data_IF_443278119054
#
_entry.id   IF_443278119054
#
_cell.length_a   1.000
_cell.length_b   1.000
_cell.length_c   1.000
_cell.angle_alpha   90.00
_cell.angle_beta   90.00
_cell.angle_gamma   90.00
#
_symmetry.space_group_name_H-M   'P 1'
#
loop_
_entity.id
_entity.type
_entity.pdbx_description
1 polymer ?
#
# COMPACT_ATOMS: atom_id res chain seq x y z
N UNK A 1 19.93 16.59 13.69
CA UNK A 1 18.38 15.80 13.82
C UNK A 1 18.59 15.05 12.16
N UNK A 2 19.10 14.03 12.32
CA UNK A 2 19.13 13.42 10.99
C UNK A 2 17.69 12.74 10.69
N UNK A 3 16.86 13.75 9.44
CA UNK A 3 15.73 13.33 9.27
C UNK A 3 15.73 11.41 8.48
N UNK A 4 14.65 10.74 9.26
CA UNK A 4 14.94 9.68 9.56
C UNK A 4 14.41 8.41 8.34
N UNK A 5 15.02 8.72 7.24
CA UNK A 5 14.65 8.39 5.93
C UNK A 5 14.72 7.01 5.74
N UNK A 6 13.65 6.42 5.20
CA UNK A 6 13.25 5.30 4.89
C UNK A 6 14.68 3.94 4.88
N UNK A 7 15.20 3.33 5.43
CA UNK A 7 16.23 2.68 5.28
C UNK A 7 15.57 1.59 4.35
N UNK A 8 16.69 1.65 3.68
CA UNK A 8 16.62 0.62 2.00
C UNK A 8 16.32 -0.49 2.66
N UNK A 9 15.43 -1.80 2.17
CA UNK A 9 15.88 -3.19 2.92
C UNK A 9 16.98 -3.96 2.91
N UNK A 10 17.73 -3.10 1.83
CA UNK A 10 18.94 -4.10 2.62
C UNK A 10 19.75 -3.56 3.45
N UNK A 11 19.43 -2.40 3.98
CA UNK A 11 20.12 -2.19 5.36
C UNK A 11 18.98 -2.88 6.51
N UNK A 12 17.98 -3.11 6.65
CA UNK A 12 17.12 -3.72 7.64
C UNK A 12 17.98 -5.22 8.51
N UNK A 13 18.22 -4.73 9.33
CA UNK A 13 18.38 -6.31 10.19
C UNK A 13 17.40 -7.13 9.91
N UNK A 14 17.07 -8.33 10.21
CA UNK A 14 16.41 -9.90 9.67
C UNK A 14 15.07 -9.49 10.85
N UNK A 15 14.85 -8.65 11.74
CA UNK A 15 14.54 -8.79 12.63
C UNK A 15 13.27 -7.65 12.16
N UNK A 16 14.21 -6.47 12.10
CA UNK A 16 13.39 -5.17 11.75
C UNK A 16 12.70 -6.00 10.06
N UNK A 17 13.45 -6.16 9.16
CA UNK A 17 13.01 -6.68 7.49
C UNK A 17 11.43 -7.51 8.09
N UNK A 18 11.73 -8.65 8.98
CA UNK A 18 10.22 -9.38 9.28
C UNK A 18 9.17 -8.78 9.94
N UNK A 19 9.62 -8.12 10.85
CA UNK A 19 8.47 -6.76 11.38
C UNK A 19 7.52 -5.92 10.38
N UNK A 20 8.78 -5.15 9.31
CA UNK A 20 8.45 -4.52 8.15
C UNK A 20 7.42 -5.28 7.38
N UNK A 21 7.99 -6.60 7.31
CA UNK A 21 6.83 -7.44 5.83
C UNK A 21 5.72 -7.11 6.61
N UNK A 22 5.19 -7.77 7.74
CA UNK A 22 4.02 -8.13 8.55
C UNK A 22 3.56 -6.55 8.52
N UNK A 23 4.36 -5.83 8.83
CA UNK A 23 3.38 -3.99 8.70
C UNK A 23 3.21 -3.82 7.35
N UNK A 24 3.99 -3.83 6.57
CA UNK A 24 3.39 -3.52 4.95
C UNK A 24 2.28 -4.07 4.77
N UNK A 25 2.17 -5.34 4.79
CA UNK A 25 1.19 -6.26 4.50
C UNK A 25 -0.06 -5.75 5.01
N UNK A 26 0.06 -6.02 6.61
CA UNK A 26 -1.07 -5.28 6.75
C UNK A 26 -1.87 -4.19 6.37
N UNK A 27 -1.00 -2.69 6.50
CA UNK A 27 -1.38 -1.53 5.62
C UNK A 27 -1.67 -1.97 4.61
N UNK A 28 -0.79 -2.47 3.79
CA UNK A 28 -2.00 -2.79 2.10
C UNK A 28 -2.93 -3.72 2.27
N UNK A 29 -3.34 -4.66 2.65
CA UNK A 29 -4.74 -5.00 2.68
C UNK A 29 -5.90 -4.41 3.81
N UNK A 30 -5.35 -3.21 4.92
CA UNK A 30 -6.54 -2.45 5.18
C UNK A 30 -6.12 -1.01 4.07
N UNK A 31 -5.70 -0.82 3.87
CA UNK A 31 -5.28 0.00 2.20
C UNK A 31 -6.55 -0.17 1.56
N UNK A 32 -6.38 -1.67 0.59
CA UNK A 32 -7.01 -2.31 -0.50
C UNK A 32 -8.19 -2.06 0.51
N UNK A 33 -8.99 -2.62 1.18
CA UNK A 33 -10.52 -2.96 2.09
C UNK A 33 -10.94 -1.41 1.82
N UNK A 34 -10.55 -0.76 2.51
CA UNK A 34 -10.61 0.79 2.22
C UNK A 34 -10.99 1.24 0.69
N UNK A 35 -9.80 1.09 0.15
CA UNK A 35 -10.74 1.55 -1.36
C UNK A 35 -11.25 0.83 -1.92
N UNK A 36 -11.35 -0.82 -2.07
CA UNK A 36 -12.58 -1.52 -2.06
C UNK A 36 -13.77 -0.64 -2.54
N UNK A 37 -14.05 -0.23 -0.93
CA UNK A 37 -15.47 0.47 -0.47
C UNK A 37 -15.38 1.91 -0.76
N UNK A 38 -14.65 2.64 -0.99
CA UNK A 38 -14.45 3.77 -1.70
C UNK A 38 -14.71 3.20 -3.24
N UNK A 39 -14.44 2.63 -3.85
CA UNK A 39 -14.58 2.32 -5.44
C UNK A 39 -16.08 2.06 -5.45
N UNK A 40 -16.54 1.04 -5.02
CA UNK A 40 -17.89 0.67 -4.48
C UNK A 40 -19.05 1.59 -4.75
N UNK A 41 -18.75 2.56 -3.58
CA UNK A 41 -19.42 3.73 -3.43
C UNK A 41 -19.76 5.03 -4.26
N UNK A 42 -18.31 4.74 -4.54
CA UNK A 42 -18.05 6.16 -5.86
C UNK A 42 -18.34 5.98 -7.18
N UNK A 43 -18.44 4.78 -7.33
CA UNK A 43 -19.30 4.29 -8.88
C UNK A 43 -21.16 3.99 -8.61
N UNK A 44 -21.11 3.65 -7.05
CA UNK A 44 -22.56 3.90 -7.16
C UNK A 44 -22.97 5.29 -7.58
N UNK A 45 -22.21 6.22 -6.49
CA UNK A 45 -22.37 7.75 -7.04
C UNK A 45 -22.85 8.38 -8.66
N UNK A 46 -21.51 7.57 -9.00
CA UNK A 46 -21.38 7.96 -10.42
C UNK A 46 -22.69 7.57 -11.43
N UNK A 47 -23.13 6.35 -11.14
CA UNK A 47 -24.40 5.93 -11.63
C UNK A 47 -25.45 6.49 -11.65
N UNK A 48 -25.56 6.53 -10.20
CA UNK A 48 -26.94 7.15 -9.71
C UNK A 48 -27.10 9.06 -10.43
N UNK A 49 -26.33 9.25 -9.76
CA UNK A 49 -26.04 11.00 -9.76
C UNK A 49 -25.38 11.27 -11.26
N UNK A 50 -24.67 10.70 -12.24
CA UNK A 50 -23.52 11.24 -12.98
C UNK A 50 -22.23 11.28 -13.20
N UNK A 51 -21.67 11.52 -14.38
CA UNK A 51 -19.83 11.82 -13.62
C UNK A 51 -19.98 13.34 -13.07
N UNK A 52 -19.03 13.41 -12.12
CA UNK A 52 -18.31 14.14 -11.16
C UNK A 52 -17.35 13.76 -10.30
N UNK A 53 -17.04 14.70 -9.52
CA UNK A 53 -15.87 14.63 -8.15
C UNK A 53 -15.78 13.55 -7.85
N UNK A 54 -16.67 12.04 -7.17
CA UNK A 54 -16.60 10.94 -7.03
C UNK A 54 -16.23 10.21 -8.27
N UNK A 55 -16.29 10.68 -9.39
CA UNK A 55 -16.19 9.62 -10.52
C UNK A 55 -14.47 9.51 -10.24
N UNK A 56 -13.95 10.46 -9.79
CA UNK A 56 -12.57 10.63 -10.44
C UNK A 56 -11.76 10.35 -9.21
N UNK A 57 -12.38 10.38 -8.13
CA UNK A 57 -11.63 10.51 -6.36
C UNK A 57 -11.29 8.74 -6.17
N UNK A 58 -11.71 7.71 -6.90
CA UNK A 58 -10.92 6.56 -6.43
C UNK A 58 -9.22 6.56 -7.30
N UNK A 59 -9.31 7.06 -8.46
CA UNK A 59 -8.14 7.66 -9.58
C UNK A 59 -6.83 8.42 -8.89
N UNK A 60 -7.26 9.78 -7.80
CA UNK A 60 -6.29 9.99 -7.34
C UNK A 60 -5.82 8.92 -6.02
N UNK A 61 -5.85 8.22 -5.86
CA UNK A 61 -5.62 7.35 -4.88
C UNK A 61 -4.80 6.33 -5.16
N UNK A 62 -5.18 5.51 -6.39
CA UNK A 62 -4.65 4.44 -7.00
C UNK A 62 -3.32 4.60 -7.24
N UNK A 63 -2.43 5.73 -7.60
CA UNK A 63 -1.04 5.52 -7.05
C UNK A 63 -0.83 5.38 -5.81
N UNK A 64 -1.32 5.63 -4.34
CA UNK A 64 -0.86 5.19 -3.10
C UNK A 64 -1.14 3.65 -3.54
N UNK A 65 -1.98 3.09 -3.36
CA UNK A 65 -2.28 1.62 -3.43
C UNK A 65 -1.20 1.30 -4.19
N UNK A 66 -0.68 1.50 -5.74
CA UNK A 66 0.42 0.96 -6.24
C UNK A 66 1.53 1.11 -4.98
N UNK A 67 1.69 2.09 -4.86
CA UNK A 67 3.67 2.26 -3.74
C UNK A 67 3.01 1.77 -2.92
N UNK A 68 1.81 1.63 -1.90
CA UNK A 68 2.29 0.10 -0.90
C UNK A 68 2.59 -1.16 -1.35
N UNK A 69 1.69 -1.48 -2.83
CA UNK A 69 2.01 -2.83 -3.25
C UNK A 69 3.64 -3.03 -3.38
N UNK A 70 4.19 -2.09 -4.54
CA UNK A 70 5.46 -1.93 -4.31
C UNK A 70 6.31 -1.91 -3.41
N UNK A 71 5.97 -1.39 -1.99
CA UNK A 71 7.06 -1.13 -0.70
C UNK A 71 6.85 -2.34 0.30
N UNK A 72 5.88 -3.15 -0.05
CA UNK A 72 5.29 -4.64 0.39
C UNK A 72 6.06 -5.56 -0.24
N UNK A 73 5.63 -5.94 -1.96
CA UNK A 73 7.11 -6.08 -2.49
C UNK A 73 8.40 -6.50 -2.72
N UNK A 74 8.90 -5.25 -2.41
CA UNK A 74 10.58 -5.14 -2.03
C UNK A 74 10.88 -5.48 -0.38
N UNK A 75 10.06 -5.53 0.63
CA UNK A 75 10.74 -6.07 1.72
C UNK A 75 10.31 -7.71 1.64
N UNK A 76 9.05 -8.23 1.25
CA UNK A 76 9.22 -9.51 1.29
C UNK A 76 10.22 -9.87 0.33
N UNK A 77 10.66 -9.77 -1.37
CA UNK A 77 11.55 -10.11 -2.26
C UNK A 77 13.16 -10.00 -1.31
N UNK A 78 13.08 -9.29 -0.23
CA UNK A 78 14.37 -8.46 0.03
C UNK A 78 14.42 -9.84 1.62
N UNK A 79 13.23 -10.37 2.15
CA UNK A 79 13.48 -11.47 2.95
C UNK A 79 13.50 -13.10 2.40
N UNK A 80 12.94 -12.96 1.08
CA UNK A 80 12.63 -13.95 0.46
C UNK A 80 14.03 -14.69 0.01
N UNK A 81 15.06 -13.10 -0.84
CA UNK A 81 16.44 -13.63 -0.89
C UNK A 81 17.15 -13.58 0.66
N UNK A 82 17.01 -13.64 1.44
CA UNK A 82 18.11 -14.15 2.88
C UNK A 82 17.35 -15.36 3.88
N UNK A 83 16.10 -15.73 2.64
CA UNK A 83 15.58 -17.07 3.12
C UNK A 83 14.81 -17.21 5.07
N UNK A 84 14.48 -15.97 4.68
CA UNK A 84 13.76 -15.62 5.93
C UNK A 84 11.86 -16.23 6.14
N UNK A 85 11.49 -15.99 4.97
CA UNK A 85 10.40 -16.05 4.45
C UNK A 85 9.87 -17.15 2.85
#
# INVERSE_FOLDING_TARGET
MKSKGIKPASELTDEELLKNVKLTKSVLLSFSVIFVLLLATCLYITVTKGFGVFSVLPLTFFPILITNIITHRKMADEAKKRNLI
#
